data_IF_441065029023
#
_entry.id   IF_441065029023
#
_cell.length_a   1.000
_cell.length_b   1.000
_cell.length_c   1.000
_cell.angle_alpha   90.00
_cell.angle_beta   90.00
_cell.angle_gamma   90.00
#
_symmetry.space_group_name_H-M   'P 1'
#
loop_
_entity.id
_entity.type
_entity.pdbx_description
1 polymer ?
#
# COMPACT_ATOMS: atom_id res chain seq x y z
N UNK A 1 -31.08 -61.74 40.65
CA UNK A 1 -31.24 -62.18 39.49
C UNK A 1 -32.43 -60.36 39.38
N UNK A 2 -33.75 -60.57 39.23
CA UNK A 2 -34.15 -59.34 39.15
C UNK A 2 -33.76 -58.28 40.37
N UNK A 3 -33.53 -58.50 41.11
CA UNK A 3 -32.89 -57.17 42.68
C UNK A 3 -32.17 -56.74 41.84
N UNK A 4 -30.81 -57.20 41.48
CA UNK A 4 -29.57 -57.45 41.03
C UNK A 4 -29.51 -56.59 39.78
N UNK A 5 -30.18 -56.36 38.97
CA UNK A 5 -30.65 -56.10 37.74
C UNK A 5 -31.51 -54.67 38.05
N UNK A 6 -32.18 -54.75 39.23
CA UNK A 6 -32.61 -53.13 38.98
C UNK A 6 -31.47 -52.20 39.99
N UNK A 7 -30.99 -52.89 40.73
CA UNK A 7 -30.03 -52.11 41.31
C UNK A 7 -28.55 -51.33 40.37
N UNK A 8 -28.33 -52.22 39.89
CA UNK A 8 -27.27 -51.80 38.32
C UNK A 8 -27.75 -51.01 37.67
N UNK A 9 -29.24 -51.09 37.15
CA UNK A 9 -30.11 -50.03 36.93
C UNK A 9 -29.94 -48.83 37.08
N UNK A 10 -30.15 -48.54 38.77
CA UNK A 10 -30.23 -47.35 39.78
C UNK A 10 -29.15 -46.66 39.69
N UNK A 11 -28.13 -47.65 39.81
CA UNK A 11 -26.47 -47.11 39.93
C UNK A 11 -26.01 -46.34 38.20
N UNK A 12 -26.72 -46.89 37.54
CA UNK A 12 -26.52 -46.01 36.08
C UNK A 12 -27.24 -45.31 36.04
N UNK A 13 -28.65 -45.05 36.06
CA UNK A 13 -28.91 -44.03 36.07
C UNK A 13 -28.62 -43.14 37.12
N UNK A 14 -28.09 -42.74 37.97
CA UNK A 14 -27.46 -42.24 38.70
C UNK A 14 -26.00 -41.32 38.18
N UNK A 15 -25.35 -42.19 37.91
CA UNK A 15 -24.32 -41.99 37.12
C UNK A 15 -24.13 -41.25 36.05
N UNK A 16 -25.35 -41.92 35.47
CA UNK A 16 -25.69 -41.05 33.86
C UNK A 16 -26.36 -39.59 34.62
N UNK A 17 -26.93 -39.25 35.81
CA UNK A 17 -27.38 -38.11 35.92
C UNK A 17 -26.65 -37.11 36.57
N UNK A 18 -25.81 -37.70 37.33
CA UNK A 18 -24.90 -36.74 37.63
C UNK A 18 -23.55 -36.45 36.66
N UNK A 19 -23.14 -37.15 35.51
CA UNK A 19 -22.46 -37.10 34.03
C UNK A 19 -23.36 -35.68 33.48
N UNK A 20 -24.66 -35.83 33.39
CA UNK A 20 -25.37 -34.62 32.64
C UNK A 20 -25.61 -33.72 33.29
N UNK A 21 -25.46 -33.16 35.07
CA UNK A 21 -25.37 -32.38 35.60
C UNK A 21 -23.85 -31.51 35.65
N UNK A 22 -22.97 -32.52 35.52
CA UNK A 22 -21.75 -31.76 34.88
C UNK A 22 -21.38 -31.56 33.66
N UNK A 23 -22.00 -32.16 32.59
CA UNK A 23 -22.08 -31.32 31.34
C UNK A 23 -22.63 -30.46 31.35
N UNK A 24 -23.95 -30.07 31.94
CA UNK A 24 -24.48 -28.60 32.23
C UNK A 24 -23.47 -27.57 32.68
N UNK A 25 -22.55 -27.73 33.29
CA UNK A 25 -21.76 -26.84 34.38
C UNK A 25 -20.68 -26.43 33.14
N UNK A 26 -20.31 -27.41 32.12
CA UNK A 26 -19.57 -26.88 31.26
C UNK A 26 -20.41 -26.15 29.97
N UNK A 27 -21.47 -25.69 30.06
CA UNK A 27 -22.33 -25.59 28.85
C UNK A 27 -22.14 -23.69 28.87
N UNK A 28 -22.13 -23.09 29.67
CA UNK A 28 -21.64 -21.97 29.97
C UNK A 28 -20.58 -21.72 29.72
N UNK A 29 -19.50 -21.96 30.57
CA UNK A 29 -18.60 -21.43 29.98
C UNK A 29 -18.08 -21.63 28.63
N UNK A 30 -18.66 -22.82 27.83
CA UNK A 30 -18.09 -23.37 26.58
C UNK A 30 -18.66 -22.54 25.36
N UNK A 31 -19.99 -21.94 25.97
CA UNK A 31 -20.93 -21.26 25.01
C UNK A 31 -19.98 -19.75 25.13
N UNK A 32 -19.56 -19.58 26.05
CA UNK A 32 -18.86 -17.60 26.42
C UNK A 32 -17.66 -17.59 25.61
N UNK A 33 -16.63 -18.86 26.18
CA UNK A 33 -15.60 -19.25 25.14
C UNK A 33 -15.33 -18.91 23.77
N UNK A 34 -16.80 -19.69 23.40
CA UNK A 34 -17.01 -19.79 22.02
C UNK A 34 -17.63 -18.37 21.58
N UNK A 35 -17.93 -18.04 21.91
CA UNK A 35 -18.70 -16.50 21.59
C UNK A 35 -17.28 -15.38 21.70
N UNK A 36 -16.50 -15.51 22.11
CA UNK A 36 -15.27 -14.26 22.61
C UNK A 36 -14.41 -15.04 21.88
N UNK A 37 -13.97 -15.97 21.64
CA UNK A 37 -13.01 -16.76 20.39
C UNK A 37 -13.29 -16.08 19.10
N UNK A 38 -14.90 -16.33 18.90
CA UNK A 38 -15.98 -15.72 17.42
C UNK A 38 -15.25 -13.81 17.31
N UNK A 39 -15.74 -13.31 18.51
CA UNK A 39 -15.34 -12.06 18.14
C UNK A 39 -13.61 -11.33 18.28
N UNK A 40 -13.13 -12.53 18.94
CA UNK A 40 -11.83 -12.32 18.78
C UNK A 40 -11.26 -12.19 16.83
N UNK A 41 -11.88 -13.78 16.61
CA UNK A 41 -11.66 -13.63 14.87
C UNK A 41 -11.82 -12.55 14.06
N UNK A 42 -13.25 -12.21 14.40
CA UNK A 42 -13.90 -11.07 13.75
C UNK A 42 -13.00 -9.92 13.83
N UNK A 43 -12.42 -9.26 15.03
CA UNK A 43 -11.52 -8.22 15.39
C UNK A 43 -10.01 -8.37 14.64
N UNK A 44 -9.99 -9.57 14.64
CA UNK A 44 -8.54 -10.26 14.02
C UNK A 44 -8.68 -9.63 12.12
N UNK A 45 -10.06 -9.94 11.59
CA UNK A 45 -10.08 -10.30 10.78
C UNK A 45 -10.17 -8.75 9.80
N UNK A 46 -10.67 -7.55 10.98
CA UNK A 46 -11.30 -6.11 10.32
C UNK A 46 -9.84 -5.50 10.64
N UNK A 47 -8.71 -5.86 11.72
CA UNK A 47 -8.02 -5.32 11.46
C UNK A 47 -6.50 -5.44 10.59
N UNK A 48 -7.06 -7.56 10.22
CA UNK A 48 -5.65 -7.47 8.63
C UNK A 48 -6.34 -6.90 7.61
N UNK A 49 -7.87 -6.91 7.26
CA UNK A 49 -7.90 -5.96 6.51
C UNK A 49 -7.72 -4.77 6.03
N UNK A 50 -7.39 -3.80 7.73
CA UNK A 50 -7.00 -2.90 7.29
C UNK A 50 -5.60 -2.62 7.44
N UNK A 51 -4.75 -3.45 8.05
CA UNK A 51 -3.15 -3.75 7.60
C UNK A 51 -3.05 -3.95 6.04
N UNK A 52 -3.85 -4.66 5.29
CA UNK A 52 -3.45 -4.73 4.18
C UNK A 52 -4.14 -3.56 2.54
N UNK A 53 -4.91 -3.25 3.58
CA UNK A 53 -5.19 -1.54 3.14
C UNK A 53 -4.20 -0.68 2.91
N UNK A 54 -3.91 -0.40 4.06
CA UNK A 54 -2.75 0.39 4.35
C UNK A 54 -1.15 0.49 3.73
N UNK A 55 -1.14 -1.22 3.31
CA UNK A 55 0.42 -1.52 3.45
C UNK A 55 0.07 -1.46 1.48
N UNK A 56 -1.15 -1.70 1.07
CA UNK A 56 -1.16 -1.67 -0.14
C UNK A 56 -1.52 -0.11 -1.27
N UNK A 57 -1.96 1.22 -0.10
CA UNK A 57 -1.75 2.46 -0.20
C UNK A 57 -0.19 3.19 0.02
N UNK A 58 0.89 2.40 1.20
CA UNK A 58 1.66 2.52 1.17
C UNK A 58 2.89 1.93 -0.29
N UNK A 59 2.07 1.00 -0.82
CA UNK A 59 3.15 0.47 -1.69
C UNK A 59 2.43 0.89 -3.37
N UNK A 60 1.44 1.57 -3.23
CA UNK A 60 0.91 2.77 -4.40
C UNK A 60 1.58 3.97 -4.24
N UNK A 61 2.27 4.34 -3.18
CA UNK A 61 2.75 5.83 -2.72
C UNK A 61 4.54 5.85 -2.93
N UNK A 62 4.89 4.77 -2.69
CA UNK A 62 6.43 4.26 -2.82
C UNK A 62 6.85 4.20 -4.23
N UNK A 63 5.46 3.68 -4.88
CA UNK A 63 5.85 3.24 -6.15
C UNK A 63 5.80 4.54 -7.40
N UNK A 64 4.76 5.48 -7.01
CA UNK A 64 4.93 6.85 -7.40
C UNK A 64 5.78 7.86 -6.81
N UNK A 65 6.45 7.74 -5.66
CA UNK A 65 7.56 8.25 -5.27
C UNK A 65 9.04 7.45 -5.53
N UNK A 66 9.16 6.65 -6.64
CA UNK A 66 10.45 6.03 -6.53
C UNK A 66 11.03 6.89 -7.84
N UNK A 67 12.16 7.00 -7.39
CA UNK A 67 13.15 8.28 -7.67
C UNK A 67 13.25 7.75 -9.04
N UNK A 68 13.52 6.81 -9.87
CA UNK A 68 13.10 6.57 -11.09
C UNK A 68 11.89 7.00 -11.50
N UNK A 69 10.86 6.62 -11.04
CA UNK A 69 9.12 7.16 -11.73
C UNK A 69 9.19 8.96 -12.02
N UNK A 70 9.81 9.61 -10.43
CA UNK A 70 9.94 11.32 -10.93
C UNK A 70 11.05 11.22 -12.04
N UNK A 71 11.87 10.68 -11.92
CA UNK A 71 12.71 11.58 -13.36
C UNK A 71 12.03 10.98 -14.41
N UNK A 72 11.53 10.04 -14.66
CA UNK A 72 11.04 9.71 -15.80
C UNK A 72 10.21 10.22 -16.01
N UNK A 73 8.56 11.01 -15.33
CA UNK A 73 7.43 12.15 -15.30
C UNK A 73 8.19 13.39 -15.56
N UNK A 74 9.46 13.98 -14.73
CA UNK A 74 10.28 15.02 -15.15
C UNK A 74 10.46 15.69 -16.50
N UNK A 75 11.27 14.35 -17.03
CA UNK A 75 11.48 14.25 -18.60
C UNK A 75 10.48 14.38 -19.41
N UNK A 76 9.44 13.40 -19.13
CA UNK A 76 8.21 14.05 -20.15
C UNK A 76 7.56 15.44 -20.11
N UNK A 77 7.38 15.97 -18.80
CA UNK A 77 6.92 17.12 -18.70
C UNK A 77 7.75 18.46 -19.19
N UNK A 78 9.51 17.86 -19.06
CA UNK A 78 9.96 18.57 -19.48
C UNK A 78 10.38 19.43 -21.21
N UNK A 79 9.83 17.75 -21.87
CA UNK A 79 9.66 17.84 -23.85
C UNK A 79 8.55 18.74 -23.58
N UNK A 80 7.30 18.42 -22.84
CA UNK A 80 6.59 18.90 -23.49
C UNK A 80 6.14 20.13 -23.08
N UNK A 81 6.87 21.08 -22.26
CA UNK A 81 7.25 22.35 -22.14
C UNK A 81 8.26 22.98 -22.74
N UNK A 82 8.91 22.26 -23.44
CA UNK A 82 9.70 22.26 -24.97
C UNK A 82 8.98 22.47 -25.88
N UNK A 83 8.35 21.67 -26.44
CA UNK A 83 7.14 21.76 -27.22
C UNK A 83 5.97 22.62 -27.23
N UNK A 84 5.70 23.05 -26.18
CA UNK A 84 4.79 24.00 -26.14
C UNK A 84 5.63 25.23 -26.51
N UNK A 85 6.88 25.29 -25.85
CA UNK A 85 7.29 26.53 -26.37
C UNK A 85 7.50 27.12 -27.68
N UNK A 86 8.09 25.92 -28.00
CA UNK A 86 8.70 26.23 -29.73
C UNK A 86 7.16 26.59 -30.61
N UNK A 87 6.08 25.67 -30.08
CA UNK A 87 4.37 26.03 -30.72
C UNK A 87 4.40 27.41 -30.57
N UNK A 88 4.50 28.12 -29.27
CA UNK A 88 4.57 29.40 -29.27
C UNK A 88 5.14 30.63 -30.27
N UNK A 89 6.74 29.73 -30.33
CA UNK A 89 7.10 30.67 -31.11
C UNK A 89 6.92 30.76 -32.91
N UNK A 90 6.66 29.14 -32.78
CA UNK A 90 6.09 29.53 -34.55
C UNK A 90 4.44 30.52 -34.79
N UNK A 91 3.80 30.07 -33.70
CA UNK A 91 2.20 30.80 -33.65
C UNK A 91 2.98 32.35 -33.96
N UNK A 92 3.97 32.63 -32.86
CA UNK A 92 4.35 34.45 -33.17
C UNK A 92 4.94 34.55 -34.42
N UNK A 93 6.10 33.49 -34.89
CA UNK A 93 6.53 34.04 -36.01
C UNK A 93 5.38 33.76 -37.49
N UNK A 94 4.35 33.64 -37.47
CA UNK A 94 3.01 33.26 -38.19
C UNK A 94 2.03 34.65 -37.96
N UNK A 95 2.50 35.44 -37.17
CA UNK A 95 1.86 36.67 -36.72
C UNK A 95 0.49 36.24 -36.12
N UNK A 96 0.17 35.14 -35.38
CA UNK A 96 -1.03 34.82 -34.74
C UNK A 96 -0.66 35.27 -33.66
N UNK A 97 0.05 35.54 -32.60
CA UNK A 97 0.47 36.43 -31.46
C UNK A 97 0.87 37.59 -31.82
N UNK A 98 0.50 38.62 -31.02
CA UNK A 98 1.09 39.78 -30.52
C UNK A 98 2.78 39.82 -30.04
N UNK A 99 3.47 40.76 -30.05
CA UNK A 99 4.39 40.88 -29.57
C UNK A 99 4.36 40.82 -27.68
N UNK A 100 3.48 41.52 -26.81
CA UNK A 100 3.78 41.45 -25.77
C UNK A 100 3.10 40.25 -25.21
N UNK A 101 2.36 39.49 -25.80
CA UNK A 101 1.73 38.45 -25.10
C UNK A 101 3.06 37.52 -25.55
N UNK A 102 3.33 37.15 -26.67
CA UNK A 102 4.68 36.40 -26.67
C UNK A 102 5.54 36.63 -25.87
N UNK A 103 6.31 37.87 -25.32
CA UNK A 103 7.22 37.92 -24.87
C UNK A 103 7.09 37.62 -23.32
N UNK A 104 5.38 37.92 -22.51
CA UNK A 104 5.47 37.68 -21.43
C UNK A 104 4.92 35.93 -21.44
N UNK A 105 4.91 35.16 -22.31
CA UNK A 105 4.05 33.78 -21.88
C UNK A 105 5.34 32.89 -22.71
N UNK A 106 6.60 33.42 -23.62
CA UNK A 106 7.28 32.89 -23.99
C UNK A 106 8.53 32.70 -22.97
N UNK A 107 9.09 34.02 -22.42
CA UNK A 107 10.05 34.42 -21.18
C UNK A 107 9.73 33.01 -20.10
N UNK A 108 8.51 32.97 -19.39
CA UNK A 108 8.16 32.05 -18.50
C UNK A 108 8.05 30.55 -18.96
N UNK A 109 7.92 30.36 -19.95
CA UNK A 109 7.57 28.75 -20.56
C UNK A 109 9.35 29.19 -20.78
N UNK A 110 10.14 29.71 -21.40
CA UNK A 110 11.44 29.05 -21.38
C UNK A 110 12.47 29.04 -20.27
N UNK A 111 11.64 29.52 -18.87
CA UNK A 111 12.78 29.76 -17.41
C UNK A 111 12.01 28.33 -17.34
N UNK A 112 11.07 28.24 -17.42
CA UNK A 112 10.49 26.43 -16.92
C UNK A 112 11.05 24.95 -17.46
N UNK A 113 11.22 25.28 -19.10
CA UNK A 113 12.22 24.29 -19.82
C UNK A 113 13.36 24.42 -19.18
N UNK A 114 14.18 25.40 -18.86
CA UNK A 114 15.26 25.03 -18.86
C UNK A 114 15.63 24.59 -17.35
N UNK A 115 15.14 24.90 -16.18
CA UNK A 115 15.32 24.93 -15.01
C UNK A 115 14.81 23.27 -14.95
N UNK A 116 13.63 23.02 -16.02
CA UNK A 116 13.14 21.18 -15.87
C UNK A 116 14.40 20.52 -15.85
N UNK A 117 15.41 21.01 -17.65
CA UNK A 117 16.19 20.40 -17.94
C UNK A 117 17.25 20.30 -16.89
N UNK A 118 17.50 21.61 -16.33
CA UNK A 118 18.61 21.37 -15.27
C UNK A 118 18.73 20.04 -13.98
N UNK A 119 16.90 20.13 -13.34
CA UNK A 119 16.61 19.00 -12.51
C UNK A 119 16.56 18.00 -12.70
N UNK A 120 16.37 17.86 -14.13
CA UNK A 120 16.37 16.61 -15.16
C UNK A 120 17.60 16.27 -14.73
N UNK A 121 18.77 16.79 -15.47
CA UNK A 121 20.20 16.40 -15.25
C UNK A 121 20.93 16.30 -13.82
N UNK A 122 20.57 16.86 -12.87
CA UNK A 122 20.69 16.48 -11.12
C UNK A 122 20.09 15.58 -10.44
N UNK A 123 18.88 15.11 -10.63
CA UNK A 123 18.35 13.45 -10.60
C UNK A 123 19.09 12.66 -11.30
N UNK A 124 19.30 12.79 -12.32
CA UNK A 124 19.93 11.93 -13.01
C UNK A 124 21.10 11.60 -12.45
N UNK A 125 21.95 12.77 -11.99
CA UNK A 125 23.47 12.52 -11.23
C UNK A 125 23.47 11.97 -10.02
N UNK A 126 22.11 11.89 -9.28
CA UNK A 126 21.76 11.62 -7.49
C UNK A 126 21.26 10.15 -8.19
N UNK A 127 20.76 10.00 -8.91
CA UNK A 127 21.05 8.06 -9.19
C UNK A 127 21.67 7.75 -9.65
N UNK A 128 22.60 7.49 -10.94
CA UNK A 128 23.95 7.27 -11.07
C UNK A 128 24.83 6.92 -9.51
N UNK A 129 25.03 8.39 -8.70
CA UNK A 129 25.59 8.04 -7.39
C UNK A 129 25.20 6.98 -6.78
N UNK A 130 23.88 7.05 -6.70
CA UNK A 130 23.41 6.07 -5.93
C UNK A 130 23.38 4.84 -6.28
N UNK A 131 23.72 4.35 -7.41
CA UNK A 131 23.50 2.95 -7.82
C UNK A 131 25.36 2.66 -7.53
N UNK A 132 26.02 3.66 -8.11
CA UNK A 132 27.23 3.82 -8.14
C UNK A 132 28.05 3.57 -6.44
N UNK A 133 27.48 3.76 -5.41
CA UNK A 133 27.46 3.29 -4.51
C UNK A 133 26.95 1.97 -3.18
N UNK A 134 25.95 1.76 -4.11
CA UNK A 134 25.79 0.32 -4.01
C UNK A 134 26.55 -1.05 -4.08
N UNK A 135 27.17 -0.93 -4.98
CA UNK A 135 28.10 -2.01 -5.52
C UNK A 135 29.58 -1.91 -4.30
N UNK A 136 29.27 -3.18 -3.25
CA UNK A 136 30.87 -3.03 -2.83
C UNK A 136 31.07 -4.63 -3.50
N UNK A 137 32.32 -4.71 -3.93
CA UNK A 137 33.25 -5.59 -3.84
C UNK A 137 33.21 -7.08 -4.31
N UNK A 138 33.11 -6.78 -5.59
CA UNK A 138 33.38 -8.24 -6.66
C UNK A 138 34.67 -8.51 -6.43
N UNK A 139 34.89 -10.00 -5.80
CA UNK A 139 36.40 -10.46 -6.34
C UNK A 139 37.68 -10.05 -5.11
N UNK A 140 38.31 -10.71 -4.28
CA UNK A 140 39.05 -10.80 -4.45
C UNK A 140 39.57 -12.40 -3.81
N UNK A 141 40.50 -13.01 -4.45
CA UNK A 141 41.29 -14.03 -4.29
C UNK A 141 40.83 -15.07 -3.16
#
# INVERSE_FOLDING_TARGET
QVQELQLEREMALAANRSLAEQNLKFQAPLETGRADLSNKYEELQKLAERCKEQKAKLEKFAAAMHPQTLLDLLQVESQKIEEESEKMAEKFLEGEVPLETFLERFAVMRKLSHLRRVRVEKLQEILRKSEASQEPGGDSQ
#
